data_IF_296929822888
#
_entry.id   IF_296929822888
#
_cell.length_a   1.000
_cell.length_b   1.000
_cell.length_c   1.000
_cell.angle_alpha   90.00
_cell.angle_beta   90.00
_cell.angle_gamma   90.00
#
_symmetry.space_group_name_H-M   'P 1'
#
loop_
_entity.id
_entity.type
_entity.pdbx_description
1 polymer ?
#
# COMPACT_ATOMS: atom_id res chain seq x y z
N UNK A 1 -69.39 -5.85 9.47
CA UNK A 1 -68.34 -5.45 8.52
C UNK A 1 -67.58 -4.65 9.75
N UNK A 2 -67.39 -4.85 10.67
CA UNK A 2 -66.31 -3.91 11.74
C UNK A 2 -65.57 -4.29 12.46
N UNK A 3 -65.30 -5.75 12.13
CA UNK A 3 -63.88 -6.54 13.05
C UNK A 3 -62.96 -6.91 12.14
N UNK A 4 -62.59 -7.08 10.90
CA UNK A 4 -61.69 -6.95 10.15
C UNK A 4 -60.38 -5.74 9.74
N UNK A 5 -61.19 -4.57 10.16
CA UNK A 5 -60.10 -3.43 10.57
C UNK A 5 -58.98 -3.40 11.41
N UNK A 6 -59.22 -3.79 12.57
CA UNK A 6 -58.70 -3.29 13.74
C UNK A 6 -56.93 -4.34 13.35
N UNK A 7 -56.94 -5.27 13.30
CA UNK A 7 -55.67 -6.36 12.86
C UNK A 7 -54.94 -5.36 12.30
N UNK A 8 -55.66 -4.80 10.89
CA UNK A 8 -54.59 -4.70 10.11
C UNK A 8 -54.00 -2.97 10.25
N UNK A 9 -54.56 -2.51 10.87
CA UNK A 9 -54.46 -1.20 11.59
C UNK A 9 -53.11 -1.32 12.39
N UNK A 10 -52.97 -2.42 13.27
CA UNK A 10 -51.83 -2.70 14.41
C UNK A 10 -51.13 -3.24 13.76
N UNK A 11 -50.69 -4.08 12.43
CA UNK A 11 -49.83 -4.56 12.48
C UNK A 11 -48.93 -3.67 11.04
N UNK A 12 -49.63 -2.33 10.65
CA UNK A 12 -49.28 -1.52 9.91
C UNK A 12 -48.44 -0.44 10.86
N UNK A 13 -49.09 -0.50 11.92
CA UNK A 13 -48.10 0.77 12.83
C UNK A 13 -46.95 -0.17 13.90
N UNK A 14 -46.95 -1.67 13.56
CA UNK A 14 -45.84 -2.24 14.42
C UNK A 14 -45.05 -2.29 12.88
N UNK A 15 -45.44 -2.48 11.70
CA UNK A 15 -44.21 -2.13 10.78
C UNK A 15 -44.00 -0.95 10.32
N UNK A 16 -44.64 0.09 10.95
CA UNK A 16 -44.18 1.51 11.12
C UNK A 16 -42.80 1.71 12.04
N UNK A 17 -43.43 1.10 12.87
CA UNK A 17 -42.23 1.61 13.99
C UNK A 17 -40.84 0.81 13.85
N UNK A 18 -40.75 0.07 12.92
CA UNK A 18 -39.14 -0.55 12.95
C UNK A 18 -38.78 0.04 11.23
N UNK A 19 -38.81 0.80 10.88
CA UNK A 19 -38.23 1.70 9.96
C UNK A 19 -37.59 3.08 10.85
N UNK A 20 -37.15 2.87 11.53
CA UNK A 20 -36.09 3.85 12.29
C UNK A 20 -35.24 3.88 10.88
N UNK A 21 -34.88 5.46 10.33
CA UNK A 21 -34.20 5.25 9.54
C UNK A 21 -32.34 5.12 9.45
N UNK A 22 -31.96 5.16 8.28
CA UNK A 22 -30.82 4.68 8.67
C UNK A 22 -29.84 5.00 9.66
N UNK A 23 -29.13 4.07 10.48
CA UNK A 23 -28.75 3.98 11.63
C UNK A 23 -27.01 4.55 10.55
N UNK A 24 -26.65 5.57 10.59
CA UNK A 24 -25.03 5.63 10.24
C UNK A 24 -24.27 5.05 10.79
N UNK A 25 -24.09 3.87 10.61
CA UNK A 25 -22.70 3.07 10.92
C UNK A 25 -21.66 3.70 10.40
N UNK A 26 -21.31 4.72 11.48
CA UNK A 26 -20.40 5.35 11.88
C UNK A 26 -19.49 4.16 12.38
N UNK A 27 -18.66 3.31 11.09
CA UNK A 27 -17.63 2.73 11.69
C UNK A 27 -16.38 3.39 11.74
N UNK A 28 -16.68 3.27 13.15
CA UNK A 28 -15.50 4.33 14.01
C UNK A 28 -14.63 3.36 13.87
N UNK A 29 -13.76 3.32 13.16
CA UNK A 29 -11.99 2.69 13.57
C UNK A 29 -11.53 3.11 14.65
N UNK A 30 -11.77 2.24 15.50
CA UNK A 30 -10.87 2.36 16.82
C UNK A 30 -9.92 1.58 16.91
N UNK A 31 -8.52 1.68 16.29
CA UNK A 31 -6.99 1.26 16.63
C UNK A 31 -6.74 1.13 18.16
N UNK A 32 -6.98 0.00 18.77
CA UNK A 32 -6.10 0.06 20.06
C UNK A 32 -5.02 0.14 20.13
N UNK A 33 -4.60 1.16 20.60
CA UNK A 33 -2.85 1.31 20.81
C UNK A 33 -2.38 0.42 22.39
N UNK A 34 -1.49 -0.53 22.25
CA UNK A 34 -1.17 -1.06 23.47
C UNK A 34 0.06 0.05 24.08
N UNK A 35 -0.73 0.60 25.22
CA UNK A 35 -0.19 1.07 26.46
C UNK A 35 1.41 0.35 26.85
N UNK A 36 2.37 0.76 26.66
CA UNK A 36 3.19 0.36 27.46
C UNK A 36 3.32 0.25 28.92
N UNK A 37 3.76 -0.88 29.31
CA UNK A 37 3.62 -1.08 30.77
C UNK A 37 4.30 -0.37 31.87
N UNK A 38 5.37 0.89 31.19
CA UNK A 38 5.85 2.08 32.33
C UNK A 38 4.92 2.52 31.55
N UNK A 39 3.90 3.01 31.12
CA UNK A 39 3.18 4.64 31.06
C UNK A 39 1.95 3.94 31.80
N UNK A 40 1.42 2.57 31.78
CA UNK A 40 0.03 2.59 32.24
C UNK A 40 -0.49 3.38 33.21
N UNK A 41 0.07 4.22 34.21
CA UNK A 41 -0.69 5.27 34.99
C UNK A 41 -0.41 6.73 34.93
N UNK A 42 0.01 6.86 33.46
CA UNK A 42 0.43 8.13 32.70
C UNK A 42 -0.45 8.24 31.78
N UNK A 43 -1.16 9.66 31.99
CA UNK A 43 -2.15 10.44 30.53
C UNK A 43 -1.30 10.47 29.62
N UNK A 44 -0.94 9.10 28.50
CA UNK A 44 0.08 9.62 27.27
C UNK A 44 0.06 11.08 26.76
N UNK A 45 0.86 11.62 25.69
CA UNK A 45 0.54 13.09 25.00
C UNK A 45 -0.54 12.29 23.42
N UNK A 46 -0.61 10.91 22.87
CA UNK A 46 -1.73 10.97 21.97
C UNK A 46 -2.89 11.01 22.82
N UNK A 47 -3.58 10.86 24.54
CA UNK A 47 -4.65 10.92 24.30
C UNK A 47 -4.85 12.24 24.87
N UNK A 48 -4.02 13.52 24.84
CA UNK A 48 -4.02 14.37 24.94
C UNK A 48 -3.91 15.52 23.89
N UNK A 49 -4.32 14.98 22.60
CA UNK A 49 -4.42 15.78 21.32
C UNK A 49 -5.08 16.81 21.32
N UNK A 50 -6.58 16.46 21.96
CA UNK A 50 -7.35 17.00 21.66
C UNK A 50 -7.19 18.32 22.97
N UNK A 51 -6.43 18.39 24.10
CA UNK A 51 -6.72 19.54 24.87
C UNK A 51 -5.58 20.59 24.83
N UNK A 52 -5.23 21.04 23.68
CA UNK A 52 -4.14 22.13 24.01
C UNK A 52 -3.74 22.57 22.56
N UNK A 53 -3.15 23.22 22.18
CA UNK A 53 -2.65 24.05 20.78
C UNK A 53 -1.02 23.71 20.99
N UNK A 54 -0.85 22.85 20.35
CA UNK A 54 0.78 22.10 19.20
C UNK A 54 1.08 23.62 18.85
N UNK A 55 2.40 24.22 19.82
CA UNK A 55 3.00 25.19 19.36
C UNK A 55 4.13 24.95 18.65
N UNK A 56 4.57 26.11 18.02
CA UNK A 56 5.61 25.62 16.88
C UNK A 56 7.21 24.94 17.59
N UNK A 57 7.60 25.79 18.62
CA UNK A 57 8.89 25.05 19.18
C UNK A 57 8.48 23.42 19.99
N UNK A 58 7.31 23.08 20.35
CA UNK A 58 7.11 21.62 20.66
C UNK A 58 6.44 20.52 19.56
N UNK A 59 6.22 21.46 18.69
CA UNK A 59 6.06 20.52 17.32
C UNK A 59 7.15 20.12 16.63
N UNK A 60 8.50 20.92 16.34
CA UNK A 60 9.64 20.66 16.24
C UNK A 60 10.31 19.94 16.82
N UNK A 61 10.34 20.07 18.25
CA UNK A 61 10.46 18.55 19.24
C UNK A 61 10.22 17.35 18.82
N UNK A 62 8.93 17.56 19.05
CA UNK A 62 8.41 16.15 18.77
C UNK A 62 8.47 15.40 17.42
N UNK A 63 8.31 16.30 16.68
CA UNK A 63 8.62 15.93 14.94
C UNK A 63 10.04 14.97 15.14
N UNK A 64 10.85 15.92 15.46
CA UNK A 64 12.11 15.42 15.67
C UNK A 64 12.45 13.94 16.54
N UNK A 65 11.93 13.59 17.29
CA UNK A 65 12.17 12.69 18.40
C UNK A 65 11.08 11.96 17.45
N UNK A 66 10.02 12.10 17.12
CA UNK A 66 9.24 11.14 16.41
C UNK A 66 10.03 10.28 15.25
N UNK A 67 10.89 11.07 14.51
CA UNK A 67 11.31 10.91 12.83
C UNK A 67 12.60 10.18 13.19
N UNK A 68 13.58 10.53 14.16
CA UNK A 68 14.54 10.06 14.36
C UNK A 68 14.48 8.32 15.62
N UNK A 69 13.68 8.72 16.72
CA UNK A 69 13.70 7.41 17.40
C UNK A 69 12.73 6.48 17.01
N UNK A 70 11.78 6.80 16.12
CA UNK A 70 10.95 5.42 15.47
C UNK A 70 10.31 5.47 14.43
N UNK A 71 10.29 6.58 13.78
CA UNK A 71 10.05 6.32 12.20
C UNK A 71 11.18 6.04 11.20
N UNK A 72 12.40 6.18 11.62
CA UNK A 72 13.90 6.28 11.08
C UNK A 72 14.36 4.75 11.60
N UNK A 73 14.26 4.29 12.61
CA UNK A 73 14.55 2.84 13.11
C UNK A 73 13.44 2.13 13.25
N UNK A 74 12.22 2.16 13.00
CA UNK A 74 11.00 1.27 12.60
C UNK A 74 11.44 1.05 11.15
N UNK A 75 11.33 2.18 10.31
CA UNK A 75 11.91 1.64 8.88
C UNK A 75 13.37 1.26 8.12
N UNK A 76 14.50 1.28 9.33
CA UNK A 76 15.45 0.43 9.39
C UNK A 76 15.38 -0.84 9.32
N UNK A 77 14.83 -1.80 10.09
CA UNK A 77 14.27 -2.61 10.75
C UNK A 77 12.95 -3.16 9.71
N UNK A 78 12.53 -2.95 9.32
CA UNK A 78 11.55 -3.11 7.63
C UNK A 78 12.97 -3.60 6.75
N UNK A 79 13.61 -2.87 6.34
CA UNK A 79 14.15 -2.80 4.99
C UNK A 79 15.45 -4.03 5.59
N UNK A 80 15.69 -4.13 6.90
CA UNK A 80 16.76 -5.31 7.07
C UNK A 80 16.09 -6.66 6.90
N UNK A 81 14.79 -6.60 7.87
CA UNK A 81 14.21 -8.15 7.21
C UNK A 81 13.93 -8.12 5.43
N UNK A 82 13.26 -7.13 5.02
CA UNK A 82 13.09 -7.45 3.12
C UNK A 82 14.86 -7.89 2.75
N UNK A 83 15.74 -6.77 3.15
CA UNK A 83 17.34 -7.40 3.03
C UNK A 83 17.46 -9.02 3.13
N UNK A 84 17.43 -9.45 4.31
CA UNK A 84 17.46 -10.99 4.44
C UNK A 84 16.64 -11.22 3.75
N UNK A 85 15.54 -11.18 3.64
CA UNK A 85 14.75 -12.53 2.73
C UNK A 85 15.14 -12.48 1.45
N UNK A 86 15.32 -11.23 0.46
CA UNK A 86 16.09 -10.97 -0.84
C UNK A 86 17.49 -12.21 -0.60
N UNK A 87 18.44 -11.83 0.34
CA UNK A 87 19.80 -12.79 0.18
C UNK A 87 19.94 -13.92 0.15
N UNK A 88 18.40 -14.48 0.91
CA UNK A 88 18.45 -16.09 0.87
C UNK A 88 17.70 -16.46 -0.28
N UNK A 89 16.94 -15.22 -1.09
CA UNK A 89 16.48 -16.09 -2.00
C UNK A 89 17.36 -16.31 -3.61
N UNK A 90 17.05 -17.51 -4.35
CA UNK A 90 17.72 -17.85 -5.38
C UNK A 90 16.83 -18.27 -6.37
N UNK A 91 17.10 -17.11 -7.58
CA UNK A 91 16.44 -17.43 -9.09
C UNK A 91 16.75 -18.88 -9.88
N UNK A 92 15.53 -19.14 -9.89
CA UNK A 92 15.85 -20.35 -10.93
C UNK A 92 15.12 -19.83 -12.44
N UNK A 93 16.22 -19.43 -13.35
CA UNK A 93 16.17 -19.48 -14.50
C UNK A 93 15.70 -20.17 -15.28
N UNK A 94 14.98 -21.50 -15.08
CA UNK A 94 14.90 -22.85 -16.07
C UNK A 94 13.63 -22.41 -15.52
N UNK A 95 12.55 -21.80 -14.92
CA UNK A 95 11.11 -21.38 -14.48
C UNK A 95 10.96 -19.90 -15.14
N UNK A 96 9.63 -19.25 -15.48
CA UNK A 96 9.69 -18.34 -15.02
C UNK A 96 9.53 -17.51 -13.56
N UNK A 97 10.50 -16.37 -13.36
CA UNK A 97 10.65 -15.94 -12.55
C UNK A 97 9.92 -15.86 -11.33
N UNK A 98 9.62 -15.29 -9.91
CA UNK A 98 8.55 -15.10 -9.13
C UNK A 98 8.94 -13.18 -9.28
N UNK A 99 7.37 -12.54 -8.81
CA UNK A 99 7.75 -10.97 -9.40
C UNK A 99 8.57 -10.28 -8.43
N UNK A 100 8.22 -10.57 -7.13
CA UNK A 100 9.80 -10.10 -5.99
C UNK A 100 10.33 -10.93 -5.92
N UNK A 101 12.15 -10.98 -5.43
CA UNK A 101 12.63 -11.44 -5.09
C UNK A 101 13.40 -11.90 -4.07
N UNK A 102 12.10 -12.00 -3.13
CA UNK A 102 11.67 -12.46 -1.59
C UNK A 102 10.32 -13.24 -1.53
N UNK A 103 10.00 -13.97 -0.48
CA UNK A 103 8.37 -14.48 -0.51
C UNK A 103 8.20 -14.43 1.08
N UNK A 104 6.58 -13.96 1.16
CA UNK A 104 6.28 -13.65 2.52
C UNK A 104 6.09 -14.61 3.36
N UNK A 105 6.19 -15.40 3.06
CA UNK A 105 6.85 -16.96 4.23
C UNK A 105 8.29 -16.69 4.75
N UNK A 106 9.13 -16.27 4.12
CA UNK A 106 10.43 -16.02 4.25
C UNK A 106 10.38 -14.77 5.55
N UNK A 107 9.78 -13.98 4.67
CA UNK A 107 9.87 -12.43 6.03
C UNK A 107 8.98 -12.84 7.24
N UNK A 108 7.95 -13.49 6.88
CA UNK A 108 7.40 -14.04 8.68
C UNK A 108 7.91 -14.86 9.20
N UNK A 109 9.32 -15.31 8.62
CA UNK A 109 10.47 -16.08 9.66
C UNK A 109 10.89 -15.12 10.65
N UNK A 110 11.14 -13.87 10.23
CA UNK A 110 11.64 -12.51 11.13
C UNK A 110 10.57 -11.95 11.82
N UNK A 111 9.77 -12.69 12.07
CA UNK A 111 8.49 -12.18 13.33
C UNK A 111 8.81 -11.17 14.12
N UNK A 112 9.91 -11.98 15.03
CA UNK A 112 10.30 -10.88 16.18
C UNK A 112 10.54 -9.93 15.62
N UNK A 113 11.69 -9.66 14.78
CA UNK A 113 12.06 -8.24 14.14
C UNK A 113 10.64 -7.18 13.49
N UNK A 114 9.56 -7.81 12.95
CA UNK A 114 8.48 -7.49 12.40
C UNK A 114 7.68 -7.15 13.89
N UNK A 115 7.65 -7.63 14.71
CA UNK A 115 7.05 -7.20 16.31
C UNK A 115 8.19 -5.86 16.63
N UNK A 116 9.55 -5.92 16.72
CA UNK A 116 10.15 -4.87 16.83
C UNK A 116 9.90 -3.71 16.15
N UNK A 117 9.04 -3.88 15.38
CA UNK A 117 8.86 -2.94 13.85
C UNK A 117 7.64 -2.06 14.52
N UNK A 118 6.00 -2.70 14.63
CA UNK A 118 5.09 -2.81 15.46
C UNK A 118 5.24 -1.68 16.94
N UNK A 119 6.22 -2.03 17.46
CA UNK A 119 6.13 -1.84 18.67
C UNK A 119 6.81 -0.54 18.72
N UNK A 120 7.83 -0.01 17.47
CA UNK A 120 8.68 1.01 17.46
C UNK A 120 7.41 2.07 17.17
N UNK A 121 6.65 1.82 16.25
CA UNK A 121 5.30 2.63 15.46
C UNK A 121 4.46 2.95 16.83
N UNK A 122 3.96 1.92 16.96
CA UNK A 122 3.11 1.74 18.06
C UNK A 122 3.13 2.71 19.32
N UNK A 123 4.49 2.69 19.65
CA UNK A 123 5.04 3.29 21.04
C UNK A 123 5.32 4.73 20.18
N UNK A 124 5.60 5.09 19.31
CA UNK A 124 6.34 6.39 18.85
C UNK A 124 4.57 7.12 18.32
N UNK A 125 3.52 6.41 17.98
CA UNK A 125 2.17 6.85 18.26
C UNK A 125 1.50 7.06 19.56
N UNK A 126 1.80 6.26 20.23
CA UNK A 126 1.20 6.40 21.59
C UNK A 126 2.13 7.57 22.28
N UNK A 127 3.36 7.75 22.73
CA UNK A 127 3.83 8.67 22.99
C UNK A 127 4.14 9.85 22.83
N UNK A 128 3.76 10.41 21.13
CA UNK A 128 3.74 11.87 21.26
C UNK A 128 2.02 11.87 20.43
N UNK A 129 2.09 13.66 20.16
CA UNK A 129 1.32 14.34 19.71
C UNK A 129 0.53 13.69 18.77
N UNK A 130 -0.69 13.62 18.03
CA UNK A 130 -0.85 12.86 16.96
C UNK A 130 -0.88 13.62 15.51
N UNK A 131 -0.94 15.14 16.19
CA UNK A 131 -0.83 16.32 15.16
C UNK A 131 0.80 16.21 14.57
N UNK A 132 1.72 15.20 14.97
CA UNK A 132 3.31 15.36 14.25
C UNK A 132 3.09 15.03 12.88
N UNK A 133 4.37 15.38 12.08
CA UNK A 133 4.05 15.27 10.73
C UNK A 133 4.58 13.72 10.63
N UNK A 134 4.60 13.02 11.49
CA UNK A 134 5.03 11.12 10.84
C UNK A 134 4.30 10.24 11.47
N UNK A 135 3.46 10.77 12.03
CA UNK A 135 2.15 9.60 12.50
C UNK A 135 1.73 8.68 11.32
N UNK A 136 1.30 9.47 10.46
CA UNK A 136 0.83 8.42 9.55
C UNK A 136 1.74 7.60 8.46
N UNK A 137 3.03 7.67 9.03
CA UNK A 137 4.31 7.14 8.58
C UNK A 137 4.36 5.73 9.59
N UNK A 138 4.31 6.07 10.64
CA UNK A 138 4.59 4.85 12.08
C UNK A 138 3.27 4.17 11.81
N UNK A 139 2.26 4.58 11.37
CA UNK A 139 0.72 3.64 11.35
C UNK A 139 0.74 2.64 9.68
N UNK A 140 1.81 3.02 8.69
CA UNK A 140 1.95 2.97 7.84
C UNK A 140 2.95 1.55 7.34
N UNK A 141 3.98 2.24 8.30
CA UNK A 141 5.08 1.50 8.71
C UNK A 141 4.53 -0.44 9.68
N UNK A 142 3.75 0.33 10.43
CA UNK A 142 2.68 -0.77 11.11
C UNK A 142 2.20 -1.83 10.48
N UNK A 143 1.57 -1.39 9.29
CA UNK A 143 0.50 -2.46 8.45
C UNK A 143 1.20 -2.56 7.82
N UNK A 144 2.65 -2.25 7.25
CA UNK A 144 3.00 -2.95 6.10
C UNK A 144 4.13 -3.93 7.18
N UNK A 145 4.57 -4.18 8.54
CA UNK A 145 4.99 -5.25 9.10
C UNK A 145 4.07 -6.35 8.99
N UNK A 146 2.66 -5.70 9.34
CA UNK A 146 1.79 -6.83 9.22
C UNK A 146 1.49 -7.82 8.31
N UNK A 147 1.43 -6.93 7.10
CA UNK A 147 1.55 -7.54 6.01
C UNK A 147 2.85 -8.61 5.80
N UNK A 148 3.90 -8.26 6.07
CA UNK A 148 5.32 -8.87 6.00
C UNK A 148 4.92 -10.19 7.11
N UNK A 149 4.44 -10.16 7.97
CA UNK A 149 3.92 -11.40 8.52
C UNK A 149 2.59 -12.28 8.07
N UNK A 150 2.12 -11.81 6.86
CA UNK A 150 0.91 -12.37 6.41
C UNK A 150 -0.50 -12.13 7.39
N UNK A 151 -0.20 -11.22 8.30
CA UNK A 151 -1.26 -10.39 9.38
C UNK A 151 -2.31 -9.54 8.32
N UNK A 152 -2.68 -10.34 7.24
CA UNK A 152 -3.51 -9.35 6.13
C UNK A 152 -4.45 -8.89 6.72
N UNK A 153 -5.56 -9.45 7.43
CA UNK A 153 -6.30 -8.55 8.35
C UNK A 153 -6.30 -7.41 8.91
N UNK A 154 -5.18 -7.44 9.72
CA UNK A 154 -4.66 -6.48 10.92
C UNK A 154 -3.91 -4.90 9.50
N UNK A 155 -3.09 -5.85 8.65
CA UNK A 155 -2.22 -5.04 7.71
C UNK A 155 -3.80 -4.12 6.90
N UNK A 156 -4.90 -4.38 6.63
CA UNK A 156 -6.13 -3.74 6.05
C UNK A 156 -6.58 -3.12 6.97
N UNK A 157 -6.61 -3.47 8.22
CA UNK A 157 -7.15 -2.52 9.22
C UNK A 157 -6.30 -0.91 9.39
N UNK A 158 -5.21 -1.20 8.91
CA UNK A 158 -4.13 -0.01 9.53
C UNK A 158 -4.38 1.01 8.01
N UNK A 159 -4.31 0.12 6.87
CA UNK A 159 -4.58 1.45 6.04
C UNK A 159 -5.89 1.66 5.47
N UNK A 160 -7.02 1.01 6.03
CA UNK A 160 -8.05 1.62 6.15
C UNK A 160 -8.41 2.92 6.74
N UNK A 161 -7.53 2.53 8.16
CA UNK A 161 -7.17 4.27 8.98
C UNK A 161 -6.89 5.00 8.52
N UNK A 162 -5.63 4.75 7.70
CA UNK A 162 -4.76 5.92 7.23
C UNK A 162 -5.67 6.49 6.20
N UNK A 163 -6.34 6.02 5.42
CA UNK A 163 -7.31 5.74 4.24
C UNK A 163 -8.54 6.99 5.01
N UNK A 164 -9.33 6.47 5.69
CA UNK A 164 -9.88 6.79 6.21
C UNK A 164 -9.75 8.56 7.22
N UNK A 165 -8.68 8.59 8.40
CA UNK A 165 -8.36 9.52 9.04
C UNK A 165 -7.47 10.48 8.07
N UNK A 166 -6.69 10.42 7.51
CA UNK A 166 -5.78 11.29 6.47
C UNK A 166 -6.82 11.55 5.27
N UNK A 167 -7.93 11.35 5.08
CA UNK A 167 -9.02 11.98 4.19
C UNK A 167 -9.46 13.28 3.74
N UNK A 168 -9.21 14.00 2.22
CA UNK A 168 -9.33 15.71 2.70
C UNK A 168 -10.97 15.56 3.07
N UNK A 169 -10.98 16.85 3.74
CA UNK A 169 -12.16 17.48 4.47
C UNK A 169 -12.40 18.60 3.56
N UNK A 170 -13.59 18.68 3.39
CA UNK A 170 -14.01 20.02 3.45
C UNK A 170 -13.59 21.46 4.28
N UNK A 171 -14.25 22.67 4.02
CA UNK A 171 -13.70 23.48 5.38
C UNK A 171 -14.59 23.65 6.20
N UNK A 172 -16.18 23.04 6.27
CA UNK A 172 -16.96 22.44 7.32
C UNK A 172 -16.66 21.30 8.28
N UNK A 173 -15.63 20.32 7.75
CA UNK A 173 -15.08 19.54 8.16
C UNK A 173 -15.71 17.88 8.11
N UNK A 174 -16.39 17.93 6.86
CA UNK A 174 -17.03 16.92 6.52
C UNK A 174 -16.46 16.35 5.46
N UNK A 175 -16.21 15.58 5.11
CA UNK A 175 -15.63 14.56 4.00
C UNK A 175 -15.86 14.73 2.52
N UNK A 176 -15.16 14.94 1.94
CA UNK A 176 -15.34 15.24 0.59
C UNK A 176 -16.17 14.22 -0.41
N UNK A 177 -17.05 14.18 -0.35
CA UNK A 177 -18.02 13.59 -1.53
C UNK A 177 -17.50 12.71 -2.92
N UNK A 178 -16.74 11.51 -2.38
CA UNK A 178 -16.75 10.87 -3.57
C UNK A 178 -18.06 10.97 -4.48
N UNK A 179 -18.27 11.94 -5.80
CA UNK A 179 -19.06 12.32 -6.40
C UNK A 179 -18.75 11.19 -7.63
N UNK A 180 -20.23 11.09 -8.22
CA UNK A 180 -20.07 9.67 -9.62
C UNK A 180 -19.80 10.85 -11.00
N UNK A 181 -19.02 10.51 -11.96
CA UNK A 181 -18.59 11.62 -13.01
C UNK A 181 -20.01 11.80 -13.88
N UNK A 182 -20.75 11.56 -13.27
CA UNK A 182 -22.12 12.00 -13.64
C UNK A 182 -22.49 13.75 -13.60
N UNK A 183 -22.33 14.49 -12.70
CA UNK A 183 -22.48 15.86 -12.13
C UNK A 183 -21.13 17.01 -13.27
N UNK A 184 -20.87 16.67 -14.50
CA UNK A 184 -20.11 17.10 -15.40
C UNK A 184 -18.90 18.01 -14.38
N UNK A 185 -17.70 17.88 -14.82
CA UNK A 185 -16.65 18.35 -14.42
C UNK A 185 -16.04 18.15 -12.97
N UNK A 186 -15.95 16.93 -12.26
CA UNK A 186 -14.95 16.93 -10.94
C UNK A 186 -15.15 15.58 -11.07
N UNK A 187 -14.18 14.71 -12.11
CA UNK A 187 -13.89 13.40 -11.82
C UNK A 187 -13.43 13.29 -10.02
N UNK A 188 -13.93 12.42 -9.53
CA UNK A 188 -13.73 11.91 -8.05
C UNK A 188 -12.33 11.05 -7.96
N UNK A 189 -11.60 11.74 -6.96
CA UNK A 189 -10.22 11.54 -7.02
C UNK A 189 -10.14 11.09 -5.86
N UNK A 190 -10.36 9.23 -5.54
CA UNK A 190 -9.54 8.69 -4.30
C UNK A 190 -8.29 9.03 -3.71
N UNK A 191 -6.98 9.40 -4.42
CA UNK A 191 -6.21 9.89 -4.31
C UNK A 191 -6.30 11.35 -3.34
N UNK A 192 -5.05 11.64 -2.46
CA UNK A 192 -5.08 13.11 -1.90
C UNK A 192 -4.05 13.85 -2.62
N UNK A 193 -4.42 14.85 -2.85
CA UNK A 193 -3.46 16.04 -3.74
C UNK A 193 -2.34 16.16 -2.86
N UNK A 194 -1.13 16.06 -3.11
CA UNK A 194 0.24 16.25 -2.72
C UNK A 194 0.37 17.61 -3.11
N UNK A 195 1.04 18.69 -1.61
CA UNK A 195 1.42 20.03 -1.83
C UNK A 195 2.82 20.12 -2.48
N UNK A 196 3.01 20.71 -3.67
CA UNK A 196 4.34 20.97 -4.18
C UNK A 196 5.21 22.14 -3.81
N UNK A 197 6.51 21.93 -3.26
CA UNK A 197 7.31 22.83 -2.71
C UNK A 197 8.08 22.54 -1.56
N UNK A 198 9.37 23.51 -2.02
CA UNK A 198 10.30 22.93 -0.89
C UNK A 198 9.61 23.22 0.82
N UNK A 199 8.95 23.93 0.70
CA UNK A 199 8.53 23.92 2.28
C UNK A 199 7.19 23.23 2.61
N UNK A 200 6.82 22.10 1.65
CA UNK A 200 5.72 21.00 1.31
C UNK A 200 5.38 20.41 2.57
N UNK A 201 6.71 20.10 3.04
CA UNK A 201 6.60 19.34 4.40
C UNK A 201 6.50 17.71 3.51
N UNK A 202 6.58 16.72 4.53
CA UNK A 202 6.13 15.24 3.95
C UNK A 202 4.79 15.30 3.72
N UNK A 203 4.74 14.57 2.33
CA UNK A 203 3.69 14.40 2.19
C UNK A 203 2.40 13.15 3.05
N UNK A 204 1.42 13.34 3.30
CA UNK A 204 0.51 12.38 4.20
C UNK A 204 0.78 11.13 3.59
N UNK A 205 0.58 10.13 4.01
CA UNK A 205 1.12 8.42 3.57
C UNK A 205 -0.48 8.01 3.42
N UNK A 206 -1.53 8.72 2.98
CA UNK A 206 -2.66 7.98 2.61
C UNK A 206 -2.42 7.22 0.89
N UNK A 207 -1.83 7.93 0.18
CA UNK A 207 -1.76 7.77 -0.83
C UNK A 207 -0.49 6.11 -1.05
N UNK A 208 0.78 6.08 -0.27
CA UNK A 208 1.15 5.57 -0.14
C UNK A 208 0.26 3.84 0.66
N UNK A 209 -0.44 4.20 1.19
CA UNK A 209 -1.39 3.24 2.16
C UNK A 209 -2.43 2.63 1.13
N UNK A 210 -2.91 3.05 0.04
CA UNK A 210 -3.98 2.77 -1.08
C UNK A 210 -2.72 2.04 -1.99
N UNK A 211 -1.64 2.07 -1.92
CA UNK A 211 -0.65 1.20 -2.83
C UNK A 211 -0.46 0.04 -2.24
N UNK A 212 -0.31 -0.17 -0.68
CA UNK A 212 -0.24 -1.03 0.19
C UNK A 212 -1.19 -1.98 0.36
N UNK A 213 -2.29 -1.54 0.29
CA UNK A 213 -3.56 -1.89 0.55
C UNK A 213 -3.49 -2.42 -0.96
N UNK A 214 -3.48 -2.51 -2.05
CA UNK A 214 -3.80 -3.47 -3.07
C UNK A 214 -2.65 -4.51 -3.34
N UNK A 215 -1.40 -4.27 -2.33
CA UNK A 215 -0.60 -5.28 -2.40
C UNK A 215 -1.11 -6.30 -1.52
N UNK A 216 -2.00 -5.84 -0.18
CA UNK A 216 -2.50 -6.54 0.53
C UNK A 216 -3.46 -7.50 0.02
N UNK A 217 -4.07 -7.08 -0.88
CA UNK A 217 -5.65 -7.27 -1.64
C UNK A 217 -5.02 -8.60 -2.53
N UNK A 218 -3.85 -8.25 -3.05
CA UNK A 218 -3.17 -9.20 -4.18
C UNK A 218 -2.16 -10.41 -3.91
N UNK A 219 -1.84 -9.93 -2.48
CA UNK A 219 -1.02 -11.09 -1.65
C UNK A 219 -2.12 -12.45 -1.31
N UNK A 220 -3.04 -11.94 -0.76
CA UNK A 220 -4.24 -13.09 -0.49
C UNK A 220 -5.46 -13.33 -2.28
N UNK A 221 -4.64 -13.12 -3.11
CA UNK A 221 -5.90 -13.12 -4.49
C UNK A 221 -7.26 -12.91 -4.68
N UNK A 222 -7.52 -11.31 -3.47
CA UNK A 222 -8.51 -10.30 -3.62
C UNK A 222 -8.65 -9.84 -4.91
N UNK A 223 -8.56 -10.30 -6.27
CA UNK A 223 -8.66 -9.53 -7.74
C UNK A 223 -9.53 -8.72 -7.67
N UNK A 224 -10.69 -8.87 -7.31
CA UNK A 224 -11.85 -7.95 -7.61
C UNK A 224 -11.87 -6.90 -6.97
N UNK A 225 -11.25 -6.78 -5.28
CA UNK A 225 -10.93 -5.34 -4.46
C UNK A 225 -9.52 -4.85 -4.99
N UNK A 226 -8.77 -5.57 -5.42
CA UNK A 226 -7.43 -4.94 -6.20
C UNK A 226 -7.83 -3.91 -7.10
N UNK A 227 -8.49 -5.06 -8.30
CA UNK A 227 -8.89 -4.63 -9.88
C UNK A 227 -9.81 -3.18 -9.27
N UNK A 228 -10.68 -2.77 -8.63
CA UNK A 228 -11.47 -2.12 -8.55
C UNK A 228 -10.60 -0.52 -7.81
N UNK A 229 -9.73 -0.68 -6.85
CA UNK A 229 -8.75 0.00 -6.90
C UNK A 229 -7.84 0.87 -7.47
N UNK A 230 -7.32 -0.41 -8.50
CA UNK A 230 -6.22 -0.09 -9.46
C UNK A 230 -7.23 0.91 -10.39
N UNK A 231 -8.04 0.51 -11.34
CA UNK A 231 -9.23 0.92 -12.25
C UNK A 231 -9.48 2.45 -11.28
N UNK A 232 -9.78 2.83 -10.27
CA UNK A 232 -9.89 3.92 -9.59
C UNK A 232 -8.45 4.97 -9.76
N UNK A 233 -7.68 4.25 -8.85
CA UNK A 233 -6.04 4.86 -9.18
C UNK A 233 -5.73 5.91 -10.45
N UNK A 234 -5.86 4.62 -11.48
CA UNK A 234 -5.24 4.26 -12.78
C UNK A 234 -5.76 5.87 -13.26
N UNK A 235 -6.56 6.28 -13.61
CA UNK A 235 -7.69 7.37 -13.64
C UNK A 235 -7.69 8.58 -12.85
N UNK A 236 -7.08 8.65 -11.63
CA UNK A 236 -7.17 9.79 -10.96
C UNK A 236 -6.09 10.89 -11.17
N UNK A 237 -6.55 11.80 -11.81
CA UNK A 237 -5.50 12.88 -12.08
C UNK A 237 -5.06 13.22 -10.75
N UNK A 238 -5.41 13.90 -9.54
CA UNK A 238 -4.94 13.89 -8.38
C UNK A 238 -3.68 12.48 -8.22
N UNK A 239 -3.53 11.79 -8.36
CA UNK A 239 -2.71 10.54 -8.01
C UNK A 239 -1.21 11.27 -8.05
N UNK A 240 -0.36 11.02 -6.94
CA UNK A 240 1.16 11.76 -7.11
C UNK A 240 2.09 11.01 -8.03
N UNK A 241 2.45 11.92 -8.57
CA UNK A 241 3.89 11.49 -9.89
C UNK A 241 4.90 10.34 -8.96
N UNK A 242 5.60 10.73 -8.10
CA UNK A 242 6.16 9.97 -7.36
C UNK A 242 5.69 8.58 -6.90
N UNK A 243 4.47 8.17 -7.16
CA UNK A 243 4.21 6.74 -6.42
C UNK A 243 3.54 6.09 -7.92
N UNK A 244 3.71 6.68 -9.36
CA UNK A 244 3.85 6.20 -10.77
C UNK A 244 4.66 5.03 -10.71
N UNK A 245 5.59 4.80 -10.41
CA UNK A 245 6.80 3.37 -10.10
C UNK A 245 5.86 2.34 -9.99
N UNK A 246 5.40 2.66 -8.58
CA UNK A 246 4.51 1.65 -7.30
C UNK A 246 3.33 1.13 -8.17
N UNK A 247 2.56 2.42 -8.85
CA UNK A 247 1.23 2.27 -9.82
C UNK A 247 1.43 1.24 -10.43
N UNK A 248 2.30 1.31 -11.15
CA UNK A 248 2.91 0.48 -12.39
C UNK A 248 2.79 -1.01 -12.21
N UNK A 249 4.02 -1.11 -10.70
CA UNK A 249 4.15 -2.47 -9.86
C UNK A 249 3.16 -2.97 -9.74
N UNK A 250 2.16 -2.69 -8.87
CA UNK A 250 0.52 -2.96 -7.79
C UNK A 250 0.36 -3.61 -9.68
N UNK A 251 -0.27 -2.82 -10.52
CA UNK A 251 -1.10 -2.89 -11.82
C UNK A 251 -0.23 -4.93 -12.96
N UNK A 252 1.22 -4.33 -12.69
CA UNK A 252 1.89 -5.63 -13.45
C UNK A 252 1.56 -6.80 -12.60
N UNK A 253 2.20 -6.78 -11.50
CA UNK A 253 1.80 -8.20 -10.44
C UNK A 253 0.05 -8.21 -10.28
N UNK A 254 -0.57 -7.33 -10.54
CA UNK A 254 -2.03 -8.00 -10.53
C UNK A 254 -2.10 -8.90 -11.98
N UNK A 255 -2.04 -8.34 -13.19
CA UNK A 255 -1.71 -9.08 -14.33
C UNK A 255 -0.80 -10.33 -14.19
N UNK A 256 0.10 -9.97 -13.60
CA UNK A 256 1.34 -11.20 -13.16
C UNK A 256 0.75 -12.20 -12.44
N UNK A 257 -0.20 -12.21 -11.63
CA UNK A 257 -0.98 -13.31 -10.44
C UNK A 257 -2.03 -13.55 -11.32
N UNK A 258 -2.43 -13.06 -12.30
CA UNK A 258 -3.86 -13.44 -12.88
C UNK A 258 -3.18 -14.37 -14.50
N UNK A 259 -2.17 -14.36 -14.64
CA UNK A 259 -1.31 -15.37 -16.51
C UNK A 259 -1.41 -14.15 -17.13
N UNK A 260 -1.87 -12.87 -17.14
CA UNK A 260 -2.09 -11.97 -18.32
C UNK A 260 -0.74 -11.48 -18.96
N UNK A 261 -0.02 -12.24 -19.22
CA UNK A 261 1.18 -12.28 -19.55
C UNK A 261 1.69 -10.48 -20.00
N UNK A 262 1.29 -10.72 -21.64
CA UNK A 262 1.55 -9.15 -22.20
C UNK A 262 1.34 -8.18 -21.48
N UNK A 263 0.19 -8.10 -20.65
CA UNK A 263 -0.47 -6.94 -19.73
C UNK A 263 0.52 -6.90 -18.95
N UNK A 264 1.35 -7.36 -17.81
CA UNK A 264 2.17 -7.88 -16.80
C UNK A 264 3.43 -7.49 -17.67
N UNK A 265 3.93 -7.65 -18.37
CA UNK A 265 5.27 -7.05 -19.23
C UNK A 265 5.25 -5.84 -19.77
N UNK A 266 3.95 -5.20 -19.81
CA UNK A 266 3.95 -3.60 -20.35
C UNK A 266 4.08 -2.86 -19.27
N UNK A 267 3.40 -3.47 -18.31
CA UNK A 267 3.01 -2.39 -17.01
C UNK A 267 4.64 -2.31 -16.21
N UNK A 268 5.53 -3.72 -15.99
CA UNK A 268 6.56 -3.76 -15.71
C UNK A 268 7.92 -3.13 -16.51
N UNK A 269 7.28 -2.94 -17.91
CA UNK A 269 8.13 -2.09 -18.40
C UNK A 269 7.81 -0.86 -18.37
N UNK A 270 7.35 -0.21 -18.37
CA UNK A 270 6.78 0.88 -17.70
C UNK A 270 7.55 1.02 -15.77
N UNK A 271 7.06 0.40 -15.07
CA UNK A 271 7.88 0.24 -13.91
C UNK A 271 9.19 0.67 -14.11
N UNK A 272 9.93 0.09 -14.79
CA UNK A 272 11.74 -0.11 -15.48
C UNK A 272 12.16 1.26 -15.82
N UNK A 273 11.22 2.31 -16.26
CA UNK A 273 11.44 3.89 -16.35
C UNK A 273 12.14 4.61 -15.05
N UNK A 274 11.13 4.16 -13.95
CA UNK A 274 11.60 5.06 -12.79
C UNK A 274 12.67 4.31 -11.93
N UNK A 275 13.29 2.98 -12.06
CA UNK A 275 14.00 2.53 -11.24
C UNK A 275 15.43 3.06 -11.67
N UNK A 276 16.32 3.11 -10.96
CA UNK A 276 18.11 3.12 -11.31
C UNK A 276 18.44 2.13 -11.61
N UNK A 277 19.68 1.99 -12.77
CA UNK A 277 20.40 0.83 -12.98
C UNK A 277 20.90 0.03 -11.95
N UNK A 278 20.41 -0.94 -11.60
CA UNK A 278 21.03 -1.81 -10.76
C UNK A 278 20.72 -3.40 -11.13
N UNK A 279 21.19 -4.25 -10.34
CA UNK A 279 20.78 -5.91 -10.44
C UNK A 279 19.91 -6.05 -10.17
N UNK A 280 18.70 -5.42 -9.46
CA UNK A 280 17.55 -5.42 -9.19
C UNK A 280 16.78 -4.82 -10.67
N UNK A 281 16.89 -4.20 -11.11
CA UNK A 281 16.67 -3.38 -12.31
C UNK A 281 16.84 -4.67 -13.39
N UNK A 282 17.74 -5.24 -13.55
CA UNK A 282 18.18 -6.35 -14.62
C UNK A 282 17.55 -7.71 -14.28
N UNK A 283 17.31 -7.92 -13.39
CA UNK A 283 16.63 -9.02 -12.85
C UNK A 283 15.08 -8.58 -12.90
N UNK A 284 14.53 -7.17 -13.05
CA UNK A 284 13.11 -7.11 -13.76
C UNK A 284 13.01 -6.95 -14.71
N UNK A 285 14.38 -6.42 -15.85
CA UNK A 285 14.22 -6.57 -16.99
C UNK A 285 13.98 -8.27 -17.75
N UNK A 286 14.75 -8.88 -17.32
CA UNK A 286 14.87 -10.76 -17.61
C UNK A 286 13.72 -10.67 -17.45
N UNK A 287 12.95 -10.94 -16.07
CA UNK A 287 11.73 -11.29 -15.65
C UNK A 287 10.23 -10.75 -17.12
N UNK A 288 11.12 -8.93 -17.19
CA UNK A 288 9.90 -8.47 -18.40
C UNK A 288 10.13 -9.18 -19.77
N UNK A 289 11.21 -9.68 -20.05
CA UNK A 289 11.39 -10.50 -21.16
C UNK A 289 10.69 -11.80 -21.39
N UNK A 290 11.04 -12.88 -20.12
CA UNK A 290 10.25 -14.17 -19.70
C UNK A 290 8.74 -13.74 -20.09
N UNK A 291 8.21 -12.83 -19.45
CA UNK A 291 6.67 -12.33 -19.80
C UNK A 291 6.38 -12.02 -21.26
N UNK A 292 7.10 -11.09 -21.86
CA UNK A 292 6.76 -11.36 -22.95
C UNK A 292 7.17 -12.69 -23.93
N UNK A 293 7.96 -13.18 -23.81
CA UNK A 293 8.20 -14.49 -24.27
C UNK A 293 7.00 -15.57 -23.67
N UNK A 294 6.31 -15.61 -22.84
CA UNK A 294 5.07 -15.88 -22.73
C UNK A 294 3.80 -15.78 -23.70
N UNK A 295 3.92 -14.47 -23.69
CA UNK A 295 2.97 -13.89 -24.48
C UNK A 295 3.06 -14.13 -25.74
N UNK A 296 4.25 -14.48 -26.10
CA UNK A 296 4.21 -15.03 -27.79
C UNK A 296 5.24 -13.30 -28.55
N UNK A 297 5.60 -12.53 -27.40
CA UNK A 297 6.21 -11.28 -28.17
C UNK A 297 7.63 -11.23 -28.26
N UNK A 298 8.72 -12.60 -29.42
CA UNK A 298 9.93 -12.71 -29.14
C UNK A 298 10.54 -11.18 -29.56
N UNK A 299 10.34 -10.47 -30.47
CA UNK A 299 10.72 -8.86 -30.02
C UNK A 299 11.15 -8.67 -29.01
N UNK A 300 10.05 -8.21 -28.48
CA UNK A 300 9.92 -8.03 -27.32
C UNK A 300 10.96 -8.20 -26.16
N UNK A 301 10.76 -9.19 -25.97
CA UNK A 301 11.22 -10.41 -24.96
C UNK A 301 12.97 -10.28 -25.52
N UNK A 302 13.11 -10.60 -26.71
CA UNK A 302 14.48 -10.35 -26.71
C UNK A 302 15.16 -9.13 -26.47
N UNK A 303 14.54 -7.69 -26.63
CA UNK A 303 14.68 -6.29 -26.13
C UNK A 303 14.80 -6.27 -24.70
N UNK A 304 14.11 -6.81 -24.20
CA UNK A 304 14.49 -7.08 -22.50
C UNK A 304 15.70 -7.69 -21.93
N UNK A 305 15.78 -9.02 -22.64
CA UNK A 305 16.97 -9.96 -22.12
C UNK A 305 18.26 -9.11 -22.50
N UNK A 306 17.91 -8.77 -23.50
CA UNK A 306 19.51 -7.17 -24.16
C UNK A 306 19.63 -6.73 -23.26
N UNK A 307 18.46 -5.77 -22.44
CA UNK A 307 18.81 -4.48 -21.36
C UNK A 307 19.36 -4.94 -20.40
N UNK A 308 18.94 -6.37 -20.21
CA UNK A 308 19.44 -6.26 -18.55
C UNK A 308 20.60 -7.22 -18.42
N UNK A 309 21.22 -7.61 -19.36
CA UNK A 309 22.81 -8.10 -19.56
C UNK A 309 23.31 -6.49 -19.10
N UNK A 310 23.87 -4.85 -19.59
CA UNK A 310 24.52 -4.38 -19.00
C UNK A 310 24.35 -3.77 -17.97
N UNK A 311 23.13 -4.09 -17.23
CA UNK A 311 22.80 -3.78 -15.87
C UNK A 311 23.16 -4.66 -14.97
N UNK A 312 23.26 -5.94 -14.97
CA UNK A 312 23.70 -7.39 -13.96
C UNK A 312 24.98 -7.17 -13.50
N UNK A 313 24.75 -7.35 -12.41
CA UNK A 313 26.55 -7.40 -11.84
C UNK A 313 26.69 -8.92 -11.43
N UNK A 314 25.43 -9.61 -11.73
CA UNK A 314 25.23 -11.10 -11.28
C UNK A 314 25.88 -11.96 -12.72
N UNK A 315 26.52 -12.57 -12.72
CA UNK A 315 27.15 -13.18 -14.15
C UNK A 315 26.18 -14.38 -14.41
N UNK A 316 25.67 -14.92 -13.34
CA UNK A 316 24.62 -16.15 -14.04
C UNK A 316 23.04 -15.46 -14.52
N UNK A 317 23.18 -14.44 -14.46
CA UNK A 317 21.83 -13.35 -14.88
C UNK A 317 22.36 -12.79 -16.16
N UNK A 318 23.63 -12.72 -16.29
CA UNK A 318 24.18 -12.15 -17.35
C UNK A 318 23.95 -13.21 -18.50
N UNK A 319 24.71 -14.20 -17.84
CA UNK A 319 24.64 -15.58 -19.13
C UNK A 319 23.05 -16.17 -19.32
N UNK A 320 22.38 -16.31 -18.35
CA UNK A 320 21.06 -16.15 -18.64
C UNK A 320 20.35 -15.54 -19.78
N UNK A 321 20.42 -14.11 -19.60
CA UNK A 321 20.17 -13.09 -20.44
C UNK A 321 20.35 -13.29 -21.66
N UNK A 322 21.74 -13.67 -21.87
CA UNK A 322 22.11 -14.01 -23.01
C UNK A 322 21.60 -15.44 -24.05
N UNK A 323 21.96 -16.20 -22.86
CA UNK A 323 21.15 -17.30 -23.43
C UNK A 323 19.77 -17.43 -24.34
N UNK A 324 18.56 -16.65 -23.39
CA UNK A 324 17.57 -16.50 -23.48
C UNK A 324 17.11 -15.23 -24.64
N UNK A 325 18.07 -14.28 -24.96
CA UNK A 325 18.03 -13.39 -25.85
C UNK A 325 18.35 -14.32 -27.45
N UNK A 326 19.80 -15.03 -27.30
CA UNK A 326 19.79 -16.16 -28.11
C UNK A 326 18.70 -16.51 -29.16
N UNK A 327 17.76 -17.74 -27.95
CA UNK A 327 16.92 -18.66 -27.79
C UNK A 327 15.76 -18.21 -28.62
N UNK A 328 15.18 -16.79 -28.20
CA UNK A 328 13.48 -16.43 -28.71
C UNK A 328 14.41 -15.82 -29.99
N UNK A 329 15.77 -15.36 -30.66
CA UNK A 329 16.11 -14.70 -31.57
C UNK A 329 15.89 -16.18 -33.08
N UNK A 330 15.73 -16.96 -32.33
CA UNK A 330 15.64 -18.56 -33.01
C UNK A 330 14.50 -19.18 -33.68
N UNK A 331 13.53 -18.74 -32.62
CA UNK A 331 12.13 -19.18 -32.47
C UNK A 331 11.34 -17.76 -33.50
N UNK A 332 11.80 -16.94 -33.99
CA UNK A 332 11.15 -15.96 -34.41
C UNK A 332 11.28 -16.04 -36.05
#
# INVERSE_FOLDING_TARGET
>A
MRKVFVPLIRSLIMLALFIKGPASAQMGFKIELPKPEEYEERVLRSEKTKEGKLRLPGKVVQNTVTHFNYTYNATRKLNDVLQKAKEVHRDDYATLLPFYNYSLSVTRKDSLELDSVIQKASSGIALHDLRNDWTDDLYLLWGIAYHLQEKFDSAHLLFQFINYYYAPREKDGYFKTIGSARDGNKATSIATTEKKGVFAGDPAKRNDALIWEIRNYLAQEQFAQAAGLLQALRVDATFPARLRTDLNEVISLSFYKQQKWDSAAFYLAKMLTGIPNTNEKARLEYLTGQLYELAGNNGAAKLFYTKAIPHSTDLILEIQSRIAAIRVDRSS
#
